data_IF_984019801056
#
_entry.id   IF_984019801056
#
_cell.length_a   1.000
_cell.length_b   1.000
_cell.length_c   1.000
_cell.angle_alpha   90.00
_cell.angle_beta   90.00
_cell.angle_gamma   90.00
#
_symmetry.space_group_name_H-M   'P 1'
#
loop_
_entity.id
_entity.type
_entity.pdbx_description
1 polymer ?
#
# COMPACT_ATOMS: atom_id res chain seq x y z
N UNK A 1 23.72 33.68 6.46
CA UNK A 1 23.01 33.51 7.16
C UNK A 1 23.24 31.87 7.62
N UNK A 2 23.96 30.70 8.24
CA UNK A 2 24.14 29.46 8.65
C UNK A 2 22.91 28.66 8.89
N UNK A 3 22.49 28.03 8.35
CA UNK A 3 20.64 27.15 8.79
C UNK A 3 21.62 25.92 9.05
N UNK A 4 22.75 25.55 9.83
CA UNK A 4 22.80 24.37 10.36
C UNK A 4 22.02 23.93 11.66
N UNK A 5 21.05 24.04 11.81
CA UNK A 5 19.70 23.15 12.75
C UNK A 5 21.02 21.87 13.47
N UNK A 6 21.52 22.06 14.76
CA UNK A 6 22.53 21.14 15.37
C UNK A 6 21.50 19.96 15.71
N UNK A 7 20.90 19.42 15.22
CA UNK A 7 19.83 18.10 15.19
C UNK A 7 21.11 16.87 15.41
N UNK A 8 22.16 16.48 15.91
CA UNK A 8 22.64 15.59 16.16
C UNK A 8 23.88 15.31 14.80
N UNK A 9 24.26 16.52 14.83
CA UNK A 9 25.57 16.26 13.42
C UNK A 9 24.92 15.98 12.36
N UNK A 10 23.51 16.18 11.93
CA UNK A 10 22.60 15.84 10.81
C UNK A 10 22.69 17.46 9.61
N UNK A 11 23.08 17.17 8.39
CA UNK A 11 23.11 18.31 7.66
C UNK A 11 21.55 19.40 7.53
N UNK A 12 20.61 18.18 7.48
CA UNK A 12 19.52 19.13 7.62
C UNK A 12 18.13 18.71 9.03
N UNK A 13 17.64 19.76 9.35
CA UNK A 13 16.56 18.87 10.75
C UNK A 13 15.71 17.70 10.45
N UNK A 14 15.74 17.12 11.48
CA UNK A 14 14.54 15.69 11.41
C UNK A 14 13.06 16.17 11.32
N UNK A 15 12.51 17.63 12.00
CA UNK A 15 11.67 17.99 12.11
C UNK A 15 10.45 18.19 10.89
N UNK A 16 9.67 17.16 10.83
CA UNK A 16 9.50 18.01 9.08
C UNK A 16 8.62 19.47 8.59
N UNK A 17 9.46 19.70 7.73
CA UNK A 17 9.11 21.08 6.86
C UNK A 17 7.26 21.10 6.38
N UNK A 18 6.77 21.97 6.24
CA UNK A 18 5.55 22.13 5.09
C UNK A 18 5.48 21.59 3.66
N UNK A 19 4.13 21.09 3.62
CA UNK A 19 4.34 21.08 1.77
C UNK A 19 3.53 22.46 1.11
N UNK A 20 3.87 22.47 0.18
CA UNK A 20 3.48 23.45 -0.63
C UNK A 20 1.94 24.12 -0.38
N UNK A 21 1.10 23.18 -0.72
CA UNK A 21 -0.61 22.52 -0.25
C UNK A 21 -0.70 23.14 0.83
N UNK A 22 0.26 23.01 2.13
CA UNK A 22 -0.49 23.34 3.46
C UNK A 22 -0.01 24.57 3.53
N UNK A 23 1.44 25.01 2.88
CA UNK A 23 1.62 26.67 2.98
C UNK A 23 0.44 27.61 2.64
N UNK A 24 0.13 26.98 1.39
CA UNK A 24 -1.27 27.94 0.83
C UNK A 24 -2.42 28.02 1.21
N UNK A 25 -2.46 26.53 1.62
CA UNK A 25 -3.75 26.56 2.98
C UNK A 25 -3.77 27.49 4.38
N UNK A 26 -2.43 27.12 4.89
CA UNK A 26 -2.01 28.24 5.90
C UNK A 26 -2.02 29.25 6.13
N UNK A 27 -1.99 29.75 4.76
CA UNK A 27 -1.56 31.05 4.28
C UNK A 27 -2.58 31.83 4.10
N UNK A 28 -3.84 31.11 3.09
CA UNK A 28 -5.33 31.27 3.00
C UNK A 28 -5.70 31.68 4.28
N UNK A 29 -5.60 30.77 5.46
CA UNK A 29 -6.61 31.01 7.05
C UNK A 29 -5.87 31.76 7.74
N UNK A 30 -4.14 32.16 7.26
CA UNK A 30 -3.84 33.64 8.21
C UNK A 30 -4.90 34.37 7.75
N UNK A 31 -4.63 34.97 6.18
CA UNK A 31 -5.32 36.15 5.60
C UNK A 31 -6.40 36.69 6.02
N UNK A 32 -7.28 34.88 6.00
CA UNK A 32 -8.73 35.47 6.79
C UNK A 32 -9.01 35.66 7.57
N UNK A 33 -8.27 35.37 8.55
CA UNK A 33 -7.76 35.62 9.95
C UNK A 33 -7.75 37.05 10.47
N UNK A 34 -6.60 37.86 9.11
CA UNK A 34 -6.18 39.46 9.65
C UNK A 34 -7.36 39.80 8.88
N UNK A 35 -8.15 39.13 7.86
CA UNK A 35 -9.32 40.05 7.74
C UNK A 35 -10.50 40.38 8.43
N UNK A 36 -10.78 39.47 9.52
CA UNK A 36 -11.91 39.21 10.28
C UNK A 36 -11.17 39.66 11.45
N UNK A 37 -10.09 40.01 11.79
CA UNK A 37 -9.29 40.82 13.02
C UNK A 37 -9.24 41.97 12.62
N UNK A 38 -9.05 42.49 11.17
CA UNK A 38 -9.28 44.09 10.90
C UNK A 38 -10.51 44.42 10.49
N UNK A 39 -11.42 43.63 10.12
CA UNK A 39 -13.04 44.04 10.17
C UNK A 39 -13.58 45.48 9.96
N UNK A 40 -14.02 45.86 9.80
CA UNK A 40 -14.50 47.69 10.28
C UNK A 40 -15.09 47.97 11.62
N UNK A 41 -14.82 48.28 12.46
CA UNK A 41 -15.64 48.88 13.85
C UNK A 41 -17.11 48.18 14.17
N UNK A 42 -18.03 48.26 13.53
CA UNK A 42 -19.32 48.09 13.68
C UNK A 42 -19.34 46.32 13.77
N UNK A 43 -18.40 45.81 13.30
CA UNK A 43 -18.52 44.17 13.02
C UNK A 43 -17.44 43.70 13.72
N UNK A 44 -16.14 44.41 14.53
CA UNK A 44 -15.06 43.96 15.09
C UNK A 44 -15.83 43.26 16.67
N UNK A 45 -17.28 44.40 16.77
CA UNK A 45 -17.65 44.34 18.37
C UNK A 45 -18.99 43.12 18.03
N UNK A 46 -18.75 42.42 17.55
CA UNK A 46 -19.78 41.23 17.42
C UNK A 46 -18.86 40.01 17.34
N UNK A 47 -17.35 39.96 16.89
CA UNK A 47 -16.59 38.95 17.05
C UNK A 47 -16.41 38.68 18.91
N UNK A 48 -17.00 37.67 18.94
CA UNK A 48 -16.74 37.17 20.77
C UNK A 48 -15.65 36.53 20.98
N UNK A 49 -14.83 36.13 20.03
CA UNK A 49 -13.69 35.20 19.94
C UNK A 49 -12.50 36.30 19.47
N UNK A 50 -12.34 37.00 19.58
CA UNK A 50 -10.82 37.62 19.15
C UNK A 50 -9.57 37.44 19.71
N UNK A 51 -9.44 37.23 20.88
CA UNK A 51 -8.48 37.14 21.29
C UNK A 51 -7.47 35.35 21.10
N UNK A 52 -8.92 34.25 21.16
CA UNK A 52 -8.59 33.33 20.12
C UNK A 52 -7.87 33.60 19.10
N UNK A 53 -8.60 33.97 18.18
CA UNK A 53 -8.55 34.22 16.65
C UNK A 53 -6.78 34.75 16.67
N UNK A 54 -6.26 35.73 17.44
CA UNK A 54 -5.19 36.42 17.41
C UNK A 54 -3.94 35.42 17.91
N UNK A 55 -4.62 34.31 19.09
CA UNK A 55 -3.58 32.94 19.48
C UNK A 55 -3.44 32.43 18.53
N UNK A 56 -4.65 31.67 17.45
CA UNK A 56 -4.54 30.88 16.39
C UNK A 56 -3.30 31.61 15.44
N UNK A 57 -3.71 33.12 15.29
CA UNK A 57 -2.74 33.85 13.95
C UNK A 57 -1.36 34.02 14.47
N UNK A 58 -1.02 33.89 15.54
CA UNK A 58 0.58 34.07 16.05
C UNK A 58 0.65 32.80 16.04
N UNK A 59 0.09 31.46 15.69
CA UNK A 59 0.83 30.42 15.81
C UNK A 59 1.09 29.87 14.30
N UNK A 60 0.10 30.47 13.58
CA UNK A 60 0.17 29.97 12.17
C UNK A 60 1.25 30.87 11.67
N UNK A 61 1.69 32.03 11.94
CA UNK A 61 2.55 32.92 11.41
C UNK A 61 3.65 32.06 12.07
N UNK A 62 4.23 31.75 13.18
CA UNK A 62 5.47 31.10 13.62
C UNK A 62 5.23 29.79 12.82
N UNK A 63 4.75 28.67 12.68
CA UNK A 63 4.64 27.84 12.45
C UNK A 63 5.18 27.95 10.51
N UNK A 64 4.26 28.56 10.06
CA UNK A 64 4.92 29.06 8.24
C UNK A 64 6.23 29.93 8.29
N UNK A 65 6.86 30.68 9.58
CA UNK A 65 8.03 30.60 9.30
C UNK A 65 9.60 30.08 10.04
N UNK A 66 8.83 28.83 10.65
CA UNK A 66 9.27 28.21 10.81
C UNK A 66 10.12 27.07 10.14
N UNK A 67 9.00 26.33 9.68
CA UNK A 67 8.49 25.45 8.64
C UNK A 67 8.04 25.45 7.22
N UNK A 68 8.11 26.72 6.58
CA UNK A 68 8.73 26.58 5.20
C UNK A 68 9.73 26.61 4.81
N UNK A 69 9.90 25.24 4.04
CA UNK A 69 11.24 25.19 3.18
C UNK A 69 11.89 26.37 2.85
N UNK A 70 12.91 26.49 2.91
CA UNK A 70 13.40 27.89 2.72
C UNK A 70 14.82 27.15 1.39
N UNK A 71 14.77 28.07 0.47
CA UNK A 71 15.73 27.46 -0.49
C UNK A 71 17.42 27.64 -0.20
N UNK A 72 18.00 26.58 -0.30
CA UNK A 72 19.45 26.30 -0.69
C UNK A 72 20.07 27.32 -1.41
N UNK A 73 21.07 28.13 -0.90
CA UNK A 73 22.15 28.94 -1.80
C UNK A 73 23.45 28.62 -1.76
N UNK A 74 24.04 28.73 -3.11
CA UNK A 74 25.66 28.54 -3.75
C UNK A 74 26.15 26.99 -3.26
N UNK A 75 26.77 27.39 -2.27
CA UNK A 75 27.41 25.64 -2.19
C UNK A 75 26.96 25.20 -1.25
N UNK A 76 25.87 25.54 -0.47
CA UNK A 76 25.13 24.58 0.36
C UNK A 76 24.42 23.79 -0.96
N UNK A 77 23.85 24.08 -1.95
CA UNK A 77 23.01 23.56 -2.97
C UNK A 77 23.77 22.05 -3.04
N UNK A 78 24.92 22.10 -3.45
CA UNK A 78 25.44 21.08 -3.94
C UNK A 78 25.95 20.18 -2.67
N UNK A 79 26.71 20.47 -1.54
CA UNK A 79 26.36 19.58 -0.28
C UNK A 79 25.02 18.92 -0.33
N UNK A 80 23.67 19.60 -0.45
CA UNK A 80 22.48 18.97 -0.14
C UNK A 80 22.09 18.07 -1.29
N UNK A 81 22.55 18.70 -2.32
CA UNK A 81 22.30 17.27 -3.90
C UNK A 81 23.07 16.33 -3.19
N UNK A 82 24.51 16.06 -3.07
CA UNK A 82 25.47 15.03 -2.26
C UNK A 82 24.59 14.29 -1.33
N UNK A 83 24.30 15.03 -0.54
CA UNK A 83 24.01 14.47 0.72
C UNK A 83 22.54 13.52 0.71
N UNK A 84 21.66 14.47 -0.16
CA UNK A 84 20.06 13.71 -1.16
C UNK A 84 20.98 11.79 -1.39
N UNK A 85 21.80 11.98 -2.43
CA UNK A 85 22.28 11.05 -2.78
C UNK A 85 22.70 9.87 -2.00
N UNK A 86 23.80 10.42 -0.95
CA UNK A 86 23.95 9.59 0.17
C UNK A 86 23.01 8.53 1.14
N UNK A 87 21.84 9.49 1.68
CA UNK A 87 20.77 9.22 2.55
C UNK A 87 19.55 8.19 1.24
N UNK A 88 19.95 8.62 0.38
CA UNK A 88 18.85 7.63 -0.94
C UNK A 88 19.47 6.25 -0.95
N UNK A 89 20.99 6.15 -1.53
CA UNK A 89 20.89 4.57 -1.50
C UNK A 89 21.05 4.49 0.02
N UNK A 90 21.25 4.95 1.29
CA UNK A 90 21.37 4.53 2.45
C UNK A 90 19.68 3.74 2.76
N UNK A 91 18.84 4.86 2.20
CA UNK A 91 17.58 4.33 2.79
C UNK A 91 17.08 3.14 1.48
N UNK A 92 17.57 2.47 0.69
CA UNK A 92 16.98 1.87 0.06
C UNK A 92 17.58 0.43 0.15
N UNK A 93 18.99 0.56 1.42
CA UNK A 93 19.80 -0.79 1.54
C UNK A 93 18.12 -1.19 2.69
N UNK A 94 18.22 -2.59 2.57
CA UNK A 94 16.83 -2.96 3.68
C UNK A 94 15.43 -3.01 2.58
N UNK A 95 15.70 -2.07 2.12
CA UNK A 95 13.72 -1.72 1.76
C UNK A 95 12.98 -2.82 1.29
N UNK A 96 11.74 -3.21 1.39
CA UNK A 96 10.78 -4.09 1.27
C UNK A 96 10.83 -3.90 -0.44
N UNK A 97 10.95 -4.57 -1.44
CA UNK A 97 10.35 -4.17 -2.89
C UNK A 97 8.88 -4.18 -2.84
N UNK A 98 8.26 -2.67 -3.62
CA UNK A 98 7.20 -2.83 -3.65
C UNK A 98 6.52 -4.19 -4.26
N UNK A 99 6.55 -5.58 -4.86
CA UNK A 99 6.12 -6.49 -5.18
C UNK A 99 5.53 -7.11 -3.42
N UNK A 100 6.87 -7.08 -2.62
CA UNK A 100 6.81 -7.70 -1.42
C UNK A 100 5.76 -6.56 -0.16
N UNK A 101 5.47 -4.97 -0.65
CA UNK A 101 4.41 -4.74 0.22
C UNK A 101 3.32 -4.80 -0.82
N UNK A 102 2.89 -4.94 -1.90
CA UNK A 102 1.49 -5.05 -2.74
C UNK A 102 1.09 -6.52 -2.45
N UNK A 103 1.85 -7.62 -2.22
CA UNK A 103 1.33 -8.69 -1.96
C UNK A 103 1.31 -9.40 -0.56
N UNK A 104 2.00 -8.27 0.39
CA UNK A 104 2.71 -8.57 1.51
C UNK A 104 2.44 -10.49 1.79
N UNK A 105 3.67 -10.93 1.84
CA UNK A 105 4.33 -12.44 2.13
C UNK A 105 4.65 -12.34 3.66
N UNK A 106 4.41 -12.69 4.34
CA UNK A 106 4.78 -13.69 5.30
C UNK A 106 6.30 -12.90 6.01
N UNK A 107 6.07 -12.16 7.48
CA UNK A 107 7.49 -11.52 7.35
C UNK A 107 7.77 -10.21 6.58
N UNK A 108 7.20 -10.32 5.69
CA UNK A 108 7.10 -8.62 4.95
C UNK A 108 6.91 -7.31 5.65
N UNK A 109 5.78 -7.50 6.32
CA UNK A 109 5.84 -6.33 7.69
C UNK A 109 6.87 -5.96 8.75
N UNK A 110 6.83 -7.31 9.20
CA UNK A 110 8.40 -7.18 10.12
C UNK A 110 9.11 -6.24 9.32
N UNK A 111 10.12 -6.99 8.51
CA UNK A 111 10.96 -6.57 7.55
C UNK A 111 10.84 -4.96 7.12
N UNK A 112 9.64 -4.40 6.95
CA UNK A 112 9.41 -2.93 6.34
C UNK A 112 9.24 -2.39 8.14
N UNK A 113 8.99 -2.48 9.11
CA UNK A 113 8.79 -2.17 10.44
C UNK A 113 10.57 -2.20 10.63
N UNK A 114 11.16 -3.20 10.43
CA UNK A 114 12.34 -2.57 11.12
C UNK A 114 13.28 -2.34 9.92
N UNK A 115 13.03 -1.81 8.89
CA UNK A 115 13.72 -1.23 7.93
C UNK A 115 13.42 0.51 8.55
N UNK A 116 12.20 0.64 8.58
CA UNK A 116 11.57 2.21 8.89
C UNK A 116 12.19 2.65 10.30
N UNK A 117 12.00 1.89 11.33
CA UNK A 117 12.99 1.98 12.51
C UNK A 117 14.47 2.69 12.28
N UNK A 118 14.89 1.60 11.28
CA UNK A 118 16.84 2.43 11.01
C UNK A 118 16.70 3.16 10.06
N UNK A 119 15.78 3.56 9.71
CA UNK A 119 15.82 4.23 8.76
C UNK A 119 15.12 6.01 8.96
N UNK A 120 14.04 6.05 9.99
CA UNK A 120 13.43 6.77 10.59
C UNK A 120 13.61 8.61 9.89
N UNK A 121 15.20 8.49 10.99
CA UNK A 121 15.53 10.49 11.15
C UNK A 121 16.34 10.21 9.07
N UNK A 122 17.40 9.17 9.11
CA UNK A 122 18.11 9.12 7.65
C UNK A 122 16.64 9.90 6.83
N UNK A 123 15.46 9.15 6.47
CA UNK A 123 13.92 9.56 5.87
C UNK A 123 13.62 10.59 6.01
N UNK A 124 13.54 11.25 7.53
CA UNK A 124 13.01 12.82 7.41
C UNK A 124 14.29 13.86 6.85
N UNK A 125 15.62 13.50 7.31
CA UNK A 125 16.30 14.63 6.89
C UNK A 125 16.41 14.59 5.15
N UNK A 126 16.33 13.39 4.23
CA UNK A 126 16.06 13.07 2.84
C UNK A 126 14.81 14.15 2.73
N UNK A 127 13.66 13.70 3.09
CA UNK A 127 12.50 14.26 3.08
C UNK A 127 12.55 15.88 2.99
N UNK A 128 13.02 16.27 3.78
CA UNK A 128 12.78 17.62 4.05
C UNK A 128 13.73 18.73 3.41
N UNK A 129 15.50 17.53 3.00
CA UNK A 129 16.61 18.27 1.52
C UNK A 129 15.61 17.71 0.28
N UNK A 130 14.63 17.19 0.49
CA UNK A 130 14.17 16.98 -1.33
C UNK A 130 12.79 18.57 -0.94
N UNK A 131 12.48 18.75 -0.21
CA UNK A 131 11.71 19.89 -0.65
C UNK A 131 11.97 21.43 0.05
N UNK A 132 13.20 21.66 0.05
CA UNK A 132 14.21 22.53 0.05
C UNK A 132 14.67 22.60 -1.12
N UNK A 133 15.19 21.78 -1.88
CA UNK A 133 15.81 21.46 -3.37
C UNK A 133 14.91 21.77 -4.38
N UNK A 134 13.47 21.15 -3.81
CA UNK A 134 12.68 21.76 -4.79
C UNK A 134 12.13 23.16 -5.05
N UNK A 135 12.23 23.59 -3.36
CA UNK A 135 11.80 25.35 -3.17
C UNK A 135 13.18 25.91 -4.11
N UNK A 136 14.19 25.01 -3.64
CA UNK A 136 15.35 25.90 -4.97
C UNK A 136 15.45 25.76 -6.79
N UNK A 137 14.26 25.31 -6.96
CA UNK A 137 14.05 25.16 -8.60
C UNK A 137 14.94 23.85 -9.21
N UNK A 138 16.36 22.62 -7.91
CA UNK A 138 16.57 22.56 -8.24
C UNK A 138 16.07 20.52 -8.87
N UNK A 139 15.19 20.52 -8.09
CA UNK A 139 14.09 19.60 -8.81
C UNK A 139 13.04 19.84 -9.87
N UNK A 140 12.83 19.20 -10.69
CA UNK A 140 11.96 19.39 -12.06
C UNK A 140 10.73 19.68 -11.46
N UNK A 141 10.07 20.51 -11.77
CA UNK A 141 9.10 20.95 -11.75
C UNK A 141 7.42 20.57 -11.79
N UNK A 142 7.63 19.53 -13.01
CA UNK A 142 6.67 18.35 -13.71
C UNK A 142 6.36 17.25 -12.29
N UNK A 143 7.09 17.25 -10.96
CA UNK A 143 6.53 16.56 -10.03
C UNK A 143 5.38 16.92 -9.11
N UNK A 144 4.23 16.64 -8.93
CA UNK A 144 3.31 16.93 -8.48
C UNK A 144 3.87 17.02 -6.97
N UNK A 145 3.35 18.39 -5.59
CA UNK A 145 3.67 18.68 -4.43
C UNK A 145 3.77 17.24 -3.70
N UNK A 146 2.85 16.28 -3.80
CA UNK A 146 2.82 14.91 -3.31
C UNK A 146 4.10 14.08 -3.75
N UNK A 147 4.56 14.26 -4.42
CA UNK A 147 5.36 13.11 -5.24
C UNK A 147 6.70 13.93 -4.88
N UNK A 148 7.06 14.61 -4.36
CA UNK A 148 8.64 15.39 -4.31
C UNK A 148 9.32 14.76 -3.38
N UNK A 149 8.84 14.49 -2.25
CA UNK A 149 9.37 13.79 -1.16
C UNK A 149 8.73 12.36 -0.91
N UNK A 150 8.36 11.72 -1.74
CA UNK A 150 7.59 10.50 -1.21
C UNK A 150 8.40 9.44 -1.66
N UNK A 151 8.68 8.91 -0.12
CA UNK A 151 10.10 7.93 -0.61
C UNK A 151 9.58 6.16 -0.69
N UNK A 152 8.06 6.08 -1.17
CA UNK A 152 8.07 4.98 -1.96
C UNK A 152 8.37 5.05 -3.28
N UNK A 153 8.67 6.20 -4.00
CA UNK A 153 9.45 6.38 -5.41
C UNK A 153 11.04 5.44 -5.32
N UNK A 154 11.18 5.49 -4.44
CA UNK A 154 12.52 4.83 -4.39
C UNK A 154 12.93 3.59 -4.20
N UNK A 155 11.79 2.37 -3.73
CA UNK A 155 11.51 1.44 -3.58
C UNK A 155 11.71 0.67 -5.15
N UNK A 156 12.10 -0.62 -5.11
CA UNK A 156 12.98 -1.16 -6.05
C UNK A 156 11.11 -2.05 -6.41
N UNK A 157 11.42 -2.34 -7.75
CA UNK A 157 10.11 -2.99 -8.32
C UNK A 157 10.54 -4.65 -8.26
N UNK A 158 11.68 -5.08 -8.47
CA UNK A 158 12.17 -6.44 -7.93
C UNK A 158 13.58 -6.60 -7.29
N UNK A 159 13.69 -7.24 -6.44
CA UNK A 159 15.28 -7.91 -5.96
C UNK A 159 15.28 -9.23 -5.08
N UNK A 160 15.93 -8.59 -4.45
CA UNK A 160 16.30 -9.80 -2.86
C UNK A 160 14.95 -9.58 -2.05
N UNK A 161 13.66 -10.38 -2.85
CA UNK A 161 12.17 -10.70 -2.34
C UNK A 161 12.31 -12.15 -1.70
N UNK A 162 11.38 -11.68 -0.40
CA UNK A 162 10.97 -12.91 0.34
C UNK A 162 9.96 -13.85 -0.31
N UNK A 163 9.98 -14.70 -0.13
CA UNK A 163 9.63 -16.01 -0.73
C UNK A 163 7.68 -15.40 -0.61
N UNK A 164 7.12 -15.65 -2.16
CA UNK A 164 5.69 -14.70 -2.04
C UNK A 164 4.62 -16.37 -1.57
N UNK A 165 5.28 -17.48 -1.23
CA UNK A 165 4.30 -18.01 -0.98
C UNK A 165 3.81 -18.09 0.29
N UNK A 166 2.32 -18.54 0.75
CA UNK A 166 1.53 -18.13 1.20
C UNK A 166 1.45 -16.23 1.73
N UNK A 167 1.45 -15.32 0.55
CA UNK A 167 1.13 -13.93 0.21
C UNK A 167 0.10 -13.32 0.98
N UNK A 168 -0.62 -12.89 1.01
CA UNK A 168 -1.94 -12.75 1.46
C UNK A 168 -2.71 -12.27 0.30
N UNK A 169 -2.03 -11.77 -0.57
CA UNK A 169 -2.60 -11.12 -2.34
C UNK A 169 -1.94 -12.33 -2.92
N UNK A 170 -2.77 -13.13 -3.11
CA UNK A 170 -1.92 -14.25 -4.18
C UNK A 170 -1.33 -13.66 -5.45
N UNK A 171 -0.78 -14.72 -5.93
CA UNK A 171 -0.34 -14.28 -7.39
C UNK A 171 -1.68 -14.89 -7.96
N UNK A 172 -2.06 -13.79 -8.85
CA UNK A 172 -2.89 -14.45 -9.85
C UNK A 172 -2.32 -13.78 -11.42
N UNK A 173 -2.06 -15.05 -12.22
CA UNK A 173 -1.68 -14.98 -13.36
C UNK A 173 -2.61 -14.63 -14.18
N UNK A 174 -3.08 -13.05 -15.15
CA UNK A 174 -4.02 -13.00 -16.08
C UNK A 174 -3.51 -13.74 -17.31
N UNK A 175 -3.84 -14.15 -18.00
CA UNK A 175 -4.21 -14.64 -19.01
C UNK A 175 -4.91 -13.66 -20.58
N UNK A 176 -3.68 -13.33 -21.05
CA UNK A 176 -4.94 -12.38 -22.06
C UNK A 176 -4.61 -13.51 -23.41
N UNK A 177 -6.24 -13.13 -24.15
CA UNK A 177 -6.22 -13.75 -25.31
C UNK A 177 -6.25 -12.87 -26.24
N UNK A 178 -6.27 -13.15 -27.85
CA UNK A 178 -6.21 -12.50 -29.17
C UNK A 178 -7.54 -11.73 -28.78
N UNK A 179 -8.09 -10.85 -28.31
CA UNK A 179 -9.19 -10.23 -28.44
C UNK A 179 -10.66 -10.34 -27.53
N UNK A 180 -10.46 -10.52 -26.22
CA UNK A 180 -11.11 -11.12 -25.33
C UNK A 180 -10.90 -10.80 -23.82
N UNK A 181 -12.08 -10.61 -22.75
CA UNK A 181 -12.20 -10.80 -21.57
C UNK A 181 -11.00 -11.66 -21.06
N UNK A 182 -10.25 -10.82 -19.96
CA UNK A 182 -9.02 -11.54 -19.07
C UNK A 182 -9.57 -12.52 -17.72
N UNK A 183 -9.17 -13.97 -18.13
CA UNK A 183 -9.56 -14.91 -17.06
C UNK A 183 -8.20 -14.99 -16.44
N UNK A 184 -8.32 -15.29 -15.05
CA UNK A 184 -7.16 -15.07 -14.02
C UNK A 184 -7.20 -16.47 -13.30
N UNK A 185 -5.52 -17.13 -13.10
CA UNK A 185 -5.73 -18.02 -11.93
C UNK A 185 -4.91 -18.06 -10.99
N UNK A 186 -5.25 -18.11 -10.13
CA UNK A 186 -4.20 -18.33 -8.95
C UNK A 186 -2.93 -19.39 -8.89
N UNK A 187 -2.17 -19.24 -7.93
CA UNK A 187 -1.16 -20.25 -7.80
C UNK A 187 -0.94 -22.14 -7.88
N UNK A 188 -2.64 -21.94 -6.51
CA UNK A 188 -3.11 -22.81 -6.30
C UNK A 188 -4.13 -23.41 -7.09
N UNK A 189 -4.97 -22.62 -7.69
CA UNK A 189 -5.75 -23.54 -8.97
C UNK A 189 -4.87 -23.81 -10.50
N UNK A 190 -3.60 -23.39 -11.10
CA UNK A 190 -2.53 -23.93 -11.63
C UNK A 190 -2.13 -25.09 -11.15
N UNK A 191 -1.68 -24.86 -9.21
CA UNK A 191 -1.33 -26.16 -9.04
C UNK A 191 -2.50 -27.52 -8.74
N UNK A 192 -3.06 -27.37 -9.20
CA UNK A 192 -4.07 -28.30 -9.14
C UNK A 192 -4.51 -28.49 -10.94
N UNK A 193 -4.60 -27.82 -11.51
CA UNK A 193 -4.99 -27.99 -13.02
C UNK A 193 -3.34 -28.53 -13.39
N UNK A 194 -2.20 -28.87 -12.33
CA UNK A 194 -1.01 -29.84 -13.13
C UNK A 194 -1.13 -30.86 -12.24
N UNK A 195 -1.80 -30.96 -11.56
CA UNK A 195 -2.27 -32.32 -10.99
C UNK A 195 -3.23 -33.46 -11.76
N UNK A 196 -4.23 -32.50 -12.28
CA UNK A 196 -5.45 -32.92 -12.88
C UNK A 196 -4.97 -33.35 -14.28
N UNK A 197 -4.90 -32.58 -15.04
CA UNK A 197 -4.28 -31.92 -16.40
C UNK A 197 -3.62 -31.03 -17.02
N UNK A 198 -2.06 -31.65 -16.96
CA UNK A 198 -0.99 -30.85 -16.91
C UNK A 198 -0.77 -30.61 -18.64
N UNK A 199 -1.25 -31.33 -19.14
CA UNK A 199 -0.46 -30.48 -20.74
C UNK A 199 -2.20 -28.97 -20.73
N UNK A 200 -3.31 -29.54 -19.75
CA UNK A 200 -4.29 -28.35 -20.31
C UNK A 200 -3.20 -26.94 -19.75
N UNK A 201 -2.45 -27.27 -18.43
CA UNK A 201 -1.98 -25.74 -17.70
C UNK A 201 -0.61 -25.39 -18.74
N UNK A 202 -0.41 -25.98 -19.97
CA UNK A 202 0.68 -25.56 -20.73
C UNK A 202 -0.18 -24.79 -21.69
N UNK A 203 -1.18 -25.15 -22.46
CA UNK A 203 -2.03 -24.54 -23.21
C UNK A 203 -3.18 -23.75 -22.81
N UNK A 204 -2.97 -23.41 -21.26
CA UNK A 204 -3.81 -22.49 -20.82
C UNK A 204 -3.73 -20.58 -21.52
N UNK A 205 -2.55 -21.06 -22.22
CA UNK A 205 -2.35 -19.21 -22.43
C UNK A 205 -2.83 -19.13 -23.71
N UNK A 206 -2.77 -20.69 -24.39
CA UNK A 206 -3.48 -20.64 -25.84
C UNK A 206 -5.43 -20.50 -26.12
N UNK A 207 -5.76 -20.79 -25.22
CA UNK A 207 -7.32 -20.73 -24.87
C UNK A 207 -7.97 -19.34 -24.90
N UNK A 208 -9.48 -19.50 -25.53
CA UNK A 208 -9.99 -18.20 -25.77
C UNK A 208 -10.11 -17.92 -23.88
N UNK A 209 -11.03 -16.83 -23.70
CA UNK A 209 -11.53 -16.40 -22.71
C UNK A 209 -12.53 -17.32 -21.90
N UNK A 210 -13.93 -17.55 -22.84
CA UNK A 210 -14.52 -18.12 -22.57
C UNK A 210 -14.26 -19.86 -21.53
N UNK A 211 -13.39 -20.47 -22.50
CA UNK A 211 -12.51 -22.03 -22.27
C UNK A 211 -11.84 -21.61 -20.60
N UNK A 212 -11.24 -20.70 -21.20
CA UNK A 212 -10.48 -20.19 -19.42
C UNK A 212 -11.58 -20.10 -18.62
N UNK A 213 -12.36 -19.63 -18.27
CA UNK A 213 -13.70 -18.95 -17.37
C UNK A 213 -14.42 -20.88 -17.30
N UNK A 214 -14.12 -22.11 -17.90
CA UNK A 214 -15.15 -22.90 -18.10
C UNK A 214 -14.18 -24.11 -16.97
N UNK A 215 -12.75 -23.86 -17.29
CA UNK A 215 -11.90 -24.31 -16.87
C UNK A 215 -11.72 -24.06 -15.34
N UNK A 216 -11.91 -23.04 -15.37
CA UNK A 216 -12.05 -22.12 -13.42
C UNK A 216 -13.24 -22.76 -12.99
N UNK A 217 -13.87 -22.34 -13.72
CA UNK A 217 -15.59 -23.00 -12.84
C UNK A 217 -15.28 -24.75 -12.84
N UNK A 218 -14.82 -25.49 -13.81
CA UNK A 218 -14.80 -26.72 -13.51
C UNK A 218 -13.60 -26.91 -12.24
N UNK A 219 -12.28 -26.32 -12.23
CA UNK A 219 -11.33 -26.76 -10.80
C UNK A 219 -12.21 -26.12 -9.54
N UNK A 220 -12.96 -24.87 -9.78
CA UNK A 220 -13.58 -24.83 -8.19
C UNK A 220 -14.53 -25.95 -8.30
N UNK A 221 -15.31 -26.43 -8.59
CA UNK A 221 -16.14 -27.79 -9.00
C UNK A 221 -15.29 -28.84 -7.85
N UNK A 222 -14.54 -29.00 -8.28
CA UNK A 222 -13.21 -30.01 -8.39
C UNK A 222 -12.56 -29.94 -7.19
N UNK A 223 -11.68 -28.71 -6.82
CA UNK A 223 -11.64 -28.59 -5.66
C UNK A 223 -12.91 -28.73 -4.23
N UNK A 224 -14.32 -28.30 -4.47
CA UNK A 224 -15.40 -28.88 -3.42
C UNK A 224 -15.13 -30.27 -3.20
N UNK A 225 -14.84 -31.09 -4.46
CA UNK A 225 -15.00 -32.31 -4.79
C UNK A 225 -13.44 -33.01 -3.76
N UNK A 226 -12.24 -32.67 -3.81
CA UNK A 226 -11.09 -32.73 -2.97
C UNK A 226 -10.90 -32.65 -1.44
N UNK A 227 -12.13 -32.93 -0.34
CA UNK A 227 -12.12 -32.34 0.29
C UNK A 227 -11.69 -34.20 1.46
N UNK A 228 -10.58 -33.84 2.10
CA UNK A 228 -10.34 -34.81 3.06
C UNK A 228 -11.29 -35.00 4.08
N UNK A 229 -11.75 -36.71 3.94
CA UNK A 229 -12.92 -37.45 4.77
C UNK A 229 -12.73 -36.76 6.41
N UNK A 230 -11.81 -36.61 7.11
CA UNK A 230 -11.64 -35.93 8.13
C UNK A 230 -12.00 -34.44 8.37
N UNK A 231 -12.13 -33.82 7.46
CA UNK A 231 -13.30 -32.58 7.21
C UNK A 231 -14.31 -32.08 7.18
N UNK A 232 -15.23 -33.34 6.84
CA UNK A 232 -16.48 -33.96 7.02
C UNK A 232 -17.13 -34.10 8.17
N UNK A 233 -16.11 -34.22 9.27
CA UNK A 233 -16.76 -34.52 10.73
C UNK A 233 -17.29 -32.63 11.30
N UNK A 234 -16.90 -31.45 10.70
CA UNK A 234 -17.34 -30.59 11.11
C UNK A 234 -18.52 -29.92 10.53
N UNK A 235 -19.06 -30.32 9.62
CA UNK A 235 -20.12 -30.04 8.92
C UNK A 235 -21.33 -29.56 10.18
N UNK A 236 -21.67 -28.44 10.08
CA UNK A 236 -23.35 -27.93 10.29
C UNK A 236 -24.13 -28.83 9.63
N UNK A 237 -25.77 -29.38 10.22
CA UNK A 237 -26.69 -30.10 9.89
C UNK A 237 -26.71 -29.24 7.92
N UNK A 238 -27.17 -28.01 8.08
CA UNK A 238 -27.30 -27.34 6.68
C UNK A 238 -26.07 -27.51 5.48
N UNK A 239 -24.62 -27.35 6.11
CA UNK A 239 -23.78 -27.67 5.15
C UNK A 239 -23.76 -28.88 4.52
N UNK A 240 -23.57 -29.73 5.34
CA UNK A 240 -24.02 -31.39 4.88
C UNK A 240 -25.50 -31.49 3.98
N UNK A 241 -26.64 -31.24 4.10
CA UNK A 241 -27.54 -31.14 3.12
C UNK A 241 -27.49 -30.49 2.13
N UNK A 242 -26.31 -29.17 1.96
CA UNK A 242 -26.47 -29.00 0.70
C UNK A 242 -25.14 -29.43 0.33
N UNK A 243 -24.20 -29.72 0.69
CA UNK A 243 -23.10 -30.37 -0.41
C UNK A 243 -24.03 -32.06 -0.34
N UNK A 244 -24.69 -32.77 0.21
CA UNK A 244 -25.29 -33.47 -0.44
C UNK A 244 -26.22 -33.74 -1.65
N UNK A 245 -26.74 -32.60 -1.44
CA UNK A 245 -27.81 -31.87 -3.14
C UNK A 245 -26.97 -31.39 -3.94
N UNK A 246 -25.86 -30.82 -3.78
CA UNK A 246 -24.68 -30.53 -4.60
C UNK A 246 -23.85 -31.55 -5.52
N UNK A 247 -23.87 -32.72 -4.93
CA UNK A 247 -23.41 -33.92 -4.95
C UNK A 247 -24.35 -35.22 -5.50
N UNK A 248 -25.77 -34.83 -5.75
CA UNK A 248 -26.61 -35.16 -6.05
C UNK A 248 -27.31 -36.89 -5.02
N UNK A 249 -26.89 -36.55 -4.12
CA UNK A 249 -27.05 -37.50 -3.09
C UNK A 249 -28.65 -37.11 -2.60
N UNK A 250 -29.00 -38.08 -1.71
CA UNK A 250 -30.09 -38.09 -0.59
C UNK A 250 -30.35 -36.87 0.29
N UNK A 251 -30.98 -36.09 0.79
CA UNK A 251 -30.85 -34.74 1.05
C UNK A 251 -31.43 -34.98 2.98
N UNK A 252 -32.20 -36.31 2.73
CA UNK A 252 -33.06 -36.61 3.92
C UNK A 252 -32.10 -37.71 5.16
N UNK A 253 -31.96 -37.19 6.40
CA UNK A 253 -31.56 -37.97 7.49
C UNK A 253 -31.07 -37.27 8.51
N UNK A 254 -30.58 -37.35 9.65
CA UNK A 254 -29.73 -36.59 10.59
C UNK A 254 -28.76 -36.24 9.96
N UNK A 255 -27.45 -35.31 10.79
CA UNK A 255 -26.39 -34.69 10.21
C UNK A 255 -25.52 -35.84 10.49
N UNK A 256 -25.13 -36.96 11.00
CA UNK A 256 -24.49 -38.11 10.94
C UNK A 256 -24.82 -38.95 9.64
N UNK A 257 -26.18 -39.07 9.37
CA UNK A 257 -26.53 -39.68 8.02
C UNK A 257 -25.84 -39.41 6.84
N UNK A 258 -25.93 -37.99 7.10
CA UNK A 258 -25.56 -36.95 5.63
C UNK A 258 -24.42 -37.72 5.31
N UNK A 259 -23.53 -37.01 6.62
CA UNK A 259 -21.92 -36.99 6.70
C UNK A 259 -21.13 -38.49 6.12
N UNK A 260 -22.11 -39.17 6.80
CA UNK A 260 -21.49 -40.73 6.49
C UNK A 260 -21.68 -40.85 4.84
N UNK A 261 -22.89 -40.35 3.96
CA UNK A 261 -22.91 -40.86 2.59
C UNK A 261 -22.01 -39.95 1.93
N UNK A 262 -21.77 -38.85 2.41
CA UNK A 262 -20.61 -38.03 1.63
C UNK A 262 -19.22 -38.75 1.81
N UNK A 263 -19.35 -39.03 2.74
CA UNK A 263 -17.84 -39.83 3.31
C UNK A 263 -17.46 -41.37 2.66
N UNK A 264 -18.97 -42.19 2.28
CA UNK A 264 -18.85 -43.01 1.73
C UNK A 264 -18.89 -42.77 0.02
N UNK A 265 -19.50 -41.60 -0.62
CA UNK A 265 -19.24 -40.94 -2.04
C UNK A 265 -17.97 -40.27 -2.09
N UNK A 266 -16.90 -39.96 -0.83
CA UNK A 266 -15.56 -39.38 -1.26
C UNK A 266 -14.68 -40.46 -1.33
N UNK A 267 -14.94 -41.70 -0.10
CA UNK A 267 -14.06 -42.78 0.04
C UNK A 267 -13.60 -43.87 -1.09
N UNK A 268 -14.28 -43.58 -2.30
CA UNK A 268 -14.58 -45.03 -3.05
C UNK A 268 -14.01 -44.45 -4.18
N UNK A 269 -13.69 -43.08 -4.41
CA UNK A 269 -12.61 -42.83 -5.54
C UNK A 269 -11.43 -42.08 -5.00
#
# INVERSE_FOLDING_TARGET
>A
MQTFTKDEGRFERTAPLLKQSQIQEMGQERDRLKATLHAPPHLRNAIQDASTMFGVLKRLEQSLERDTPREYAGADLDKAVRREKELREKIKDGMPTAAEMRRNPPGALDKHMQWEARNKADIAEWKNIRRRLWASGAVESSVSDRSVANVEMLRSAGGHELSMDGAQIPVTKSYYGLGGRSSTFTDEELGLLEKVAPRLKEMIALLSADQRDEIKTSLQAEAVIQLDPASLDGLTHKEARERCRAAGLETGGSREDLVDRLKAHYGKN
#
